data_IF_422423949390
#
_entry.id   IF_422423949390
#
_cell.length_a   1.000
_cell.length_b   1.000
_cell.length_c   1.000
_cell.angle_alpha   90.00
_cell.angle_beta   90.00
_cell.angle_gamma   90.00
#
_symmetry.space_group_name_H-M   'P 1'
#
loop_
_entity.id
_entity.type
_entity.pdbx_description
1 polymer ?
#
# COMPACT_ATOMS: atom_id res chain seq x y z
N UNK A 1 -9.88 -28.14 31.49
CA UNK A 1 -10.98 -28.12 30.97
C UNK A 1 -10.94 -26.60 30.79
N UNK A 2 -12.17 -26.77 29.41
CA UNK A 2 -12.34 -25.60 29.21
C UNK A 2 -11.63 -24.89 28.25
N UNK A 3 -11.93 -25.19 26.46
CA UNK A 3 -11.58 -24.96 25.80
C UNK A 3 -12.29 -23.20 24.48
N UNK A 4 -11.79 -22.73 24.00
CA UNK A 4 -12.06 -21.94 23.40
C UNK A 4 -11.01 -21.02 22.25
N UNK A 5 -10.63 -22.56 21.00
CA UNK A 5 -10.86 -22.24 19.82
C UNK A 5 -10.86 -21.08 19.04
N UNK A 6 -9.78 -20.25 18.40
CA UNK A 6 -9.60 -19.35 17.10
C UNK A 6 -9.72 -20.05 15.69
N UNK A 7 -10.63 -19.65 15.17
CA UNK A 7 -10.69 -20.54 13.74
C UNK A 7 -9.87 -19.11 12.60
N UNK A 8 -8.70 -20.04 12.10
CA UNK A 8 -8.29 -19.77 10.62
C UNK A 8 -8.41 -20.83 9.99
N UNK A 9 -9.31 -20.44 9.14
CA UNK A 9 -8.86 -20.77 7.30
C UNK A 9 -7.91 -20.55 6.34
N UNK A 10 -7.07 -21.32 6.43
CA UNK A 10 -6.76 -22.34 5.34
C UNK A 10 -5.98 -21.50 4.07
N UNK A 11 -4.66 -21.15 4.29
CA UNK A 11 -3.71 -21.54 2.97
C UNK A 11 -3.14 -22.98 2.82
N UNK A 12 -2.62 -23.38 2.26
CA UNK A 12 -1.99 -25.01 2.21
C UNK A 12 -0.56 -24.86 2.11
N UNK A 13 -0.33 -25.75 2.90
CA UNK A 13 1.24 -26.36 2.84
C UNK A 13 2.53 -26.00 2.16
N UNK A 14 3.03 -25.78 2.94
CA UNK A 14 5.16 -26.15 2.64
C UNK A 14 4.61 -27.08 2.08
N UNK A 15 6.00 -27.36 1.12
CA UNK A 15 7.05 -28.52 1.03
C UNK A 15 8.27 -28.36 1.41
N UNK A 16 8.89 -29.53 2.05
CA UNK A 16 9.98 -29.62 2.64
C UNK A 16 10.39 -30.91 1.90
N UNK A 17 11.99 -30.74 1.49
CA UNK A 17 12.51 -32.18 1.42
C UNK A 17 13.03 -32.92 2.03
N UNK A 18 13.18 -33.85 2.34
CA UNK A 18 14.25 -34.87 2.92
C UNK A 18 14.34 -36.48 2.13
N UNK A 19 15.21 -36.82 1.77
CA UNK A 19 16.02 -38.44 0.87
C UNK A 19 15.94 -39.33 1.84
N UNK A 20 15.80 -40.57 1.25
CA UNK A 20 16.68 -41.12 1.92
C UNK A 20 16.03 -42.75 1.08
N UNK A 21 16.63 -43.50 -0.03
CA UNK A 21 17.27 -44.72 -0.62
C UNK A 21 16.59 -46.06 0.09
N UNK A 22 17.27 -47.45 -0.69
CA UNK A 22 15.96 -47.79 -1.16
C UNK A 22 16.33 -49.73 -0.53
N UNK A 23 15.23 -50.66 -1.13
CA UNK A 23 14.61 -52.22 -1.29
C UNK A 23 14.16 -52.48 -2.21
N UNK A 24 14.91 -53.46 -2.80
CA UNK A 24 13.85 -54.58 -3.95
C UNK A 24 14.49 -55.72 -3.34
N UNK A 25 14.34 -57.18 -4.03
CA UNK A 25 12.87 -57.72 -4.87
C UNK A 25 12.34 -58.47 -4.52
N UNK A 26 11.20 -59.30 -5.32
CA UNK A 26 11.42 -60.51 -5.07
C UNK A 26 9.96 -60.73 -6.59
N UNK A 27 9.93 -62.10 -7.56
CA UNK A 27 9.84 -62.47 -8.37
C UNK A 27 8.43 -63.17 -8.36
N UNK A 28 7.56 -62.58 -9.31
CA UNK A 28 7.39 -63.90 -10.27
C UNK A 28 6.47 -64.84 -10.17
N UNK A 29 4.83 -64.98 -10.19
CA UNK A 29 4.47 -66.17 -10.93
C UNK A 29 3.64 -65.80 -12.18
N UNK A 30 3.93 -66.67 -13.22
CA UNK A 30 3.40 -67.00 -14.67
C UNK A 30 2.01 -67.81 -14.37
N UNK A 31 1.02 -67.78 -14.93
CA UNK A 31 0.29 -68.72 -15.49
C UNK A 31 -0.58 -68.25 -16.91
N UNK A 32 0.42 -68.96 -17.79
CA UNK A 32 -0.70 -69.39 -19.42
C UNK A 32 -1.44 -69.72 -18.94
N UNK A 33 -3.04 -70.11 -19.94
CA UNK A 33 -3.50 -69.84 -21.05
C UNK A 33 -4.94 -69.71 -21.12
N UNK A 34 -5.51 -69.16 -22.12
CA UNK A 34 -6.16 -69.08 -23.45
C UNK A 34 -6.86 -68.21 -24.30
N UNK A 35 -6.80 -68.24 -25.67
CA UNK A 35 -7.62 -67.37 -26.84
C UNK A 35 -9.29 -67.88 -26.75
N UNK A 36 -10.35 -67.36 -26.34
CA UNK A 36 -11.57 -67.68 -27.63
C UNK A 36 -11.82 -66.51 -28.17
N UNK A 37 -12.01 -65.71 -29.15
CA UNK A 37 -12.15 -64.54 -29.69
C UNK A 37 -13.85 -64.26 -30.34
N UNK A 38 -14.44 -63.50 -29.84
CA UNK A 38 -15.58 -62.74 -30.36
C UNK A 38 -15.76 -61.53 -30.90
N UNK A 39 -16.28 -61.40 -32.20
CA UNK A 39 -15.84 -60.62 -33.13
C UNK A 39 -17.41 -59.71 -33.18
N UNK A 40 -17.65 -58.82 -33.39
CA UNK A 40 -18.14 -57.26 -33.79
C UNK A 40 -18.26 -56.48 -34.80
N UNK A 41 -19.20 -56.06 -35.31
CA UNK A 41 -18.94 -55.86 -36.99
C UNK A 41 -18.55 -53.92 -36.90
N UNK A 42 -18.68 -53.43 -38.30
CA UNK A 42 -17.82 -52.44 -38.44
C UNK A 42 -18.51 -51.21 -38.39
N UNK A 43 -18.43 -50.07 -37.19
CA UNK A 43 -19.29 -48.91 -37.41
C UNK A 43 -18.31 -47.93 -38.44
N UNK A 44 -19.62 -47.28 -39.28
CA UNK A 44 -19.27 -46.23 -40.46
C UNK A 44 -18.73 -45.03 -39.72
N UNK A 45 -17.53 -44.47 -39.79
CA UNK A 45 -17.08 -43.00 -40.15
C UNK A 45 -18.29 -42.33 -40.55
N UNK A 46 -18.75 -41.44 -39.16
CA UNK A 46 -19.14 -40.14 -40.46
C UNK A 46 -18.60 -38.78 -40.01
N UNK A 47 -17.94 -38.26 -40.78
CA UNK A 47 -17.01 -36.62 -40.16
C UNK A 47 -17.93 -36.27 -40.21
N UNK A 48 -18.45 -35.22 -39.18
CA UNK A 48 -19.10 -34.07 -38.86
C UNK A 48 -17.77 -33.01 -38.36
N UNK A 49 -17.69 -32.53 -39.25
CA UNK A 49 -16.66 -31.08 -38.34
C UNK A 49 -18.06 -30.54 -38.36
N UNK A 50 -17.98 -30.30 -36.85
CA UNK A 50 -19.09 -29.29 -35.79
C UNK A 50 -18.14 -28.02 -36.00
N UNK A 51 -18.56 -27.06 -36.63
CA UNK A 51 -18.31 -25.42 -36.46
C UNK A 51 -18.23 -25.26 -34.56
N UNK A 52 -19.09 -26.00 -34.05
CA UNK A 52 -19.28 -25.47 -32.75
C UNK A 52 -17.91 -25.78 -31.68
N UNK A 53 -16.84 -26.79 -32.36
CA UNK A 53 -15.71 -27.44 -31.89
C UNK A 53 -14.56 -26.09 -31.82
N UNK A 54 -14.50 -25.56 -33.39
CA UNK A 54 -13.82 -24.22 -33.47
C UNK A 54 -14.07 -23.33 -32.88
N UNK A 55 -15.32 -22.63 -32.54
CA UNK A 55 -16.16 -21.74 -31.60
C UNK A 55 -15.17 -21.68 -30.42
N UNK A 56 -15.58 -23.07 -29.89
CA UNK A 56 -15.09 -23.07 -28.40
C UNK A 56 -13.48 -23.35 -28.25
N UNK A 57 -12.66 -24.03 -29.37
CA UNK A 57 -11.18 -23.38 -29.22
C UNK A 57 -10.77 -22.29 -28.96
N UNK A 58 -11.89 -21.60 -29.84
CA UNK A 58 -11.77 -19.91 -29.95
C UNK A 58 -12.15 -19.64 -28.88
N UNK A 59 -12.46 -19.60 -27.87
CA UNK A 59 -13.20 -19.14 -26.99
C UNK A 59 -12.32 -19.45 -25.55
N UNK A 60 -11.78 -21.14 -25.94
CA UNK A 60 -10.79 -21.67 -24.77
C UNK A 60 -9.40 -20.42 -25.01
N UNK A 61 -9.16 -20.65 -26.58
CA UNK A 61 -7.81 -19.52 -26.93
C UNK A 61 -7.66 -18.35 -26.46
N UNK A 62 -9.12 -17.49 -26.48
CA UNK A 62 -9.26 -16.24 -26.08
C UNK A 62 -9.24 -16.21 -24.59
N UNK A 63 -10.00 -17.07 -24.24
CA UNK A 63 -9.59 -17.48 -22.31
C UNK A 63 -8.01 -17.63 -22.05
N UNK A 64 -7.21 -18.58 -22.55
CA UNK A 64 -6.25 -18.62 -22.61
C UNK A 64 -4.95 -17.33 -22.37
N UNK A 65 -5.69 -16.83 -23.82
CA UNK A 65 -4.64 -15.58 -24.10
C UNK A 65 -5.16 -14.50 -23.11
N UNK A 66 -6.48 -14.32 -22.63
CA UNK A 66 -6.55 -13.63 -21.65
C UNK A 66 -5.85 -13.58 -20.27
N UNK A 67 -6.07 -15.09 -20.01
CA UNK A 67 -5.22 -15.40 -18.94
C UNK A 67 -3.94 -14.74 -18.98
N UNK A 68 -3.07 -15.30 -20.10
CA UNK A 68 -1.95 -15.37 -20.13
C UNK A 68 -1.47 -13.80 -20.66
N UNK A 69 -2.50 -13.01 -20.86
CA UNK A 69 -2.34 -11.36 -20.93
C UNK A 69 -2.54 -10.87 -19.40
N UNK A 70 -3.37 -11.58 -18.86
CA UNK A 70 -3.20 -11.41 -17.28
C UNK A 70 -1.58 -11.72 -16.68
N UNK A 71 -1.44 -13.05 -16.59
CA UNK A 71 -0.32 -13.32 -16.39
C UNK A 71 0.99 -12.82 -16.76
N UNK A 72 1.18 -12.07 -18.00
CA UNK A 72 2.07 -11.03 -18.49
C UNK A 72 2.02 -9.74 -17.93
N UNK A 73 0.78 -9.37 -17.28
CA UNK A 73 0.73 -7.87 -16.62
C UNK A 73 1.42 -7.83 -15.45
N UNK A 74 2.12 -6.53 -14.92
CA UNK A 74 2.46 -6.08 -13.77
C UNK A 74 1.47 -6.71 -12.42
N UNK A 75 1.86 -7.68 -11.55
CA UNK A 75 1.43 -8.18 -10.36
C UNK A 75 1.49 -7.44 -9.34
N UNK A 76 0.39 -6.42 -9.29
CA UNK A 76 0.60 -5.13 -8.23
C UNK A 76 0.58 -6.32 -6.89
N UNK A 77 -0.13 -7.30 -6.58
CA UNK A 77 -0.26 -7.57 -5.20
C UNK A 77 0.79 -8.70 -4.60
N UNK A 78 1.38 -8.84 -5.69
CA UNK A 78 2.86 -9.16 -5.16
C UNK A 78 3.73 -8.17 -5.25
N UNK A 79 3.75 -7.13 -5.84
CA UNK A 79 4.65 -6.32 -5.67
C UNK A 79 4.56 -5.22 -4.13
N UNK A 80 3.12 -5.20 -3.87
CA UNK A 80 2.78 -4.91 -3.00
C UNK A 80 3.30 -5.46 -1.32
N UNK A 81 3.16 -7.18 -1.41
CA UNK A 81 3.35 -8.19 -0.62
C UNK A 81 4.39 -7.99 -0.44
N UNK A 82 5.71 -8.00 -1.25
CA UNK A 82 6.91 -8.26 -1.50
C UNK A 82 7.72 -6.76 -0.80
N UNK A 83 7.01 -5.48 -1.40
CA UNK A 83 7.85 -4.14 -0.44
C UNK A 83 7.42 -4.17 0.85
N UNK A 84 6.24 -4.45 0.92
CA UNK A 84 5.50 -4.66 2.69
C UNK A 84 6.53 -5.07 3.45
N UNK A 85 7.14 -6.55 3.12
CA UNK A 85 7.77 -7.15 3.85
C UNK A 85 9.61 -6.71 3.86
N UNK A 86 9.81 -6.41 2.76
CA UNK A 86 11.31 -5.66 2.55
C UNK A 86 11.63 -4.40 3.58
N UNK A 87 10.12 -3.49 3.49
CA UNK A 87 10.30 -2.45 4.29
C UNK A 87 9.90 -2.78 5.94
N UNK A 88 8.96 -3.78 6.20
CA UNK A 88 9.13 -3.84 7.71
C UNK A 88 10.36 -4.92 8.27
N UNK A 89 11.49 -5.41 7.49
CA UNK A 89 12.31 -5.89 7.99
C UNK A 89 13.27 -4.97 8.21
N UNK A 90 13.19 -3.91 6.83
CA UNK A 90 14.19 -2.49 7.16
C UNK A 90 13.92 -1.60 8.67
N UNK A 91 12.45 -1.67 9.05
CA UNK A 91 12.17 -0.67 10.23
C UNK A 91 12.22 -1.63 11.32
N UNK A 92 12.34 -2.49 11.27
CA UNK A 92 12.71 -3.98 12.24
C UNK A 92 14.29 -3.72 12.44
N UNK A 93 15.56 -3.83 12.05
CA UNK A 93 16.43 -2.82 11.93
C UNK A 93 16.70 -1.53 12.29
N UNK A 94 15.93 -0.80 12.06
CA UNK A 94 16.17 0.87 12.05
C UNK A 94 15.75 0.90 13.38
N UNK A 95 15.29 0.60 13.90
CA UNK A 95 14.42 0.63 15.30
C UNK A 95 14.62 -0.30 16.69
N UNK A 96 15.79 -0.65 16.71
CA UNK A 96 16.15 -2.04 17.87
C UNK A 96 16.03 -1.50 18.96
N UNK A 97 15.69 -2.31 19.74
CA UNK A 97 15.32 -2.52 21.04
C UNK A 97 17.04 -2.22 21.51
N UNK A 98 16.88 -0.85 22.56
CA UNK A 98 18.17 -0.35 23.41
C UNK A 98 17.48 0.58 24.20
N UNK A 99 18.62 0.58 25.42
CA UNK A 99 18.34 1.69 26.92
C UNK A 99 18.01 3.32 26.09
N UNK A 100 16.74 4.03 26.62
CA UNK A 100 15.98 3.59 27.63
C UNK A 100 14.73 2.74 27.16
N UNK A 101 14.14 1.65 27.36
CA UNK A 101 13.58 0.44 26.95
C UNK A 101 12.04 1.24 26.37
N UNK A 102 11.65 1.42 27.07
CA UNK A 102 10.34 2.23 27.22
C UNK A 102 9.79 3.20 26.03
N UNK A 103 10.49 3.86 25.75
CA UNK A 103 10.72 4.35 24.71
C UNK A 103 10.63 3.43 23.33
N UNK A 104 11.84 3.03 23.39
CA UNK A 104 12.02 2.28 22.10
C UNK A 104 11.12 0.74 21.73
N UNK A 105 9.87 0.61 22.74
CA UNK A 105 9.29 -0.46 22.64
C UNK A 105 7.63 -0.10 22.32
N UNK A 106 7.45 1.28 23.01
CA UNK A 106 6.66 2.86 22.33
C UNK A 106 6.87 2.54 20.74
N UNK A 107 7.63 3.20 20.04
CA UNK A 107 8.61 3.54 19.41
C UNK A 107 7.81 2.52 18.08
N UNK A 108 8.45 1.32 18.36
CA UNK A 108 8.26 -0.17 17.89
C UNK A 108 6.99 -0.83 17.84
N UNK A 109 6.05 -0.30 18.87
CA UNK A 109 5.09 -0.57 18.93
C UNK A 109 4.27 -0.50 17.65
N UNK A 110 4.06 0.85 17.67
CA UNK A 110 3.04 1.84 16.36
C UNK A 110 3.65 1.38 15.34
N UNK A 111 5.31 1.41 14.94
CA UNK A 111 5.57 1.06 13.81
C UNK A 111 5.77 0.06 13.28
N UNK A 112 6.08 -1.33 14.13
CA UNK A 112 5.88 -2.11 13.51
C UNK A 112 4.31 -3.06 13.18
N UNK A 113 3.38 -2.14 14.22
CA UNK A 113 2.04 -2.82 13.88
C UNK A 113 0.97 -3.52 12.68
N UNK A 114 2.18 -3.10 11.45
CA UNK A 114 1.56 -3.65 10.17
C UNK A 114 1.33 -2.63 9.83
N UNK A 115 0.42 -2.71 8.24
CA UNK A 115 0.22 -1.20 8.00
C UNK A 115 0.32 -1.70 5.94
N UNK A 116 0.18 -0.69 5.42
CA UNK A 116 -0.47 -1.18 3.54
C UNK A 116 0.60 -0.76 2.91
N UNK A 117 1.76 -0.12 3.78
CA UNK A 117 3.04 0.65 3.49
C UNK A 117 3.01 0.91 2.17
N UNK A 118 2.05 2.13 1.84
CA UNK A 118 2.12 2.73 0.58
C UNK A 118 3.00 3.74 0.64
N UNK A 119 3.03 4.64 1.41
CA UNK A 119 4.33 5.22 1.18
C UNK A 119 5.77 4.84 1.19
N UNK A 120 6.48 3.93 1.51
CA UNK A 120 7.29 3.42 1.25
C UNK A 120 7.12 2.60 -0.04
N UNK A 121 6.19 2.06 -0.11
CA UNK A 121 6.14 1.91 -1.72
C UNK A 121 6.47 2.64 -2.94
N UNK A 122 5.10 3.97 -2.42
CA UNK A 122 5.28 4.91 -3.82
C UNK A 122 6.86 5.56 -3.87
N UNK A 123 7.74 5.32 -2.63
CA UNK A 123 9.31 6.02 -2.45
C UNK A 123 10.38 4.92 -3.40
N UNK A 124 9.94 3.88 -3.38
CA UNK A 124 11.04 3.23 -3.93
C UNK A 124 10.59 3.04 -5.29
N UNK A 125 9.31 2.96 -5.62
CA UNK A 125 8.48 2.57 -6.89
C UNK A 125 9.25 3.71 -7.72
N UNK A 126 8.87 5.11 -7.15
CA UNK A 126 9.90 6.20 -7.63
C UNK A 126 11.24 6.44 -8.01
N UNK A 127 12.21 5.75 -7.03
CA UNK A 127 13.84 5.84 -7.30
C UNK A 127 13.47 4.85 -8.68
N UNK A 128 13.13 3.49 -8.45
CA UNK A 128 13.13 2.59 -9.46
C UNK A 128 13.13 3.53 -10.69
N UNK A 129 11.96 3.84 -11.01
CA UNK A 129 11.46 4.81 -11.95
C UNK A 129 12.75 5.54 -12.77
N UNK A 130 13.44 6.45 -11.94
CA UNK A 130 14.06 7.17 -12.26
C UNK A 130 15.79 6.04 -12.56
N UNK A 131 15.74 5.07 -12.46
CA UNK A 131 16.89 4.13 -12.36
C UNK A 131 17.86 3.74 -11.66
N UNK A 132 17.02 4.27 -10.06
CA UNK A 132 17.88 4.30 -9.16
C UNK A 132 17.40 2.79 -8.41
N UNK A 133 18.23 2.50 -7.36
CA UNK A 133 18.04 0.80 -6.58
C UNK A 133 17.09 1.02 -5.40
N UNK A 134 16.54 -0.08 -5.07
CA UNK A 134 15.37 -0.17 -4.01
C UNK A 134 16.52 0.45 -2.57
N UNK A 135 17.56 -0.87 -2.60
CA UNK A 135 18.36 -0.14 -1.94
C UNK A 135 19.07 1.27 -1.20
N UNK A 136 19.36 2.06 -2.06
CA UNK A 136 19.30 3.24 -2.14
C UNK A 136 18.06 3.90 -1.85
N UNK A 137 16.80 3.99 -1.67
CA UNK A 137 15.45 4.17 -1.20
C UNK A 137 14.77 3.52 -0.27
N UNK A 138 15.21 2.98 0.74
CA UNK A 138 14.86 2.01 1.47
C UNK A 138 15.18 2.41 3.22
N UNK A 139 16.38 3.27 2.98
CA UNK A 139 15.95 4.89 4.68
C UNK A 139 14.91 5.40 4.37
N UNK A 140 15.18 6.15 3.35
CA UNK A 140 13.73 7.38 2.83
C UNK A 140 12.38 6.67 3.02
N UNK A 141 12.06 5.60 2.37
CA UNK A 141 11.54 4.64 2.40
C UNK A 141 10.90 4.62 3.95
N UNK A 142 11.95 4.10 4.79
CA UNK A 142 11.81 4.23 6.27
C UNK A 142 11.44 5.29 7.05
N UNK A 143 12.13 6.20 6.67
CA UNK A 143 12.05 7.69 7.43
C UNK A 143 10.56 7.72 7.03
N UNK A 144 9.59 7.95 5.71
CA UNK A 144 8.41 8.30 5.39
C UNK A 144 7.28 7.48 6.48
N UNK A 145 8.01 6.18 6.29
CA UNK A 145 6.96 5.26 8.12
C UNK A 145 7.08 5.64 8.87
N UNK A 146 8.16 5.85 9.11
CA UNK A 146 8.51 6.62 10.85
C UNK A 146 7.93 7.73 10.94
N UNK A 147 7.58 8.81 10.07
CA UNK A 147 7.04 10.40 10.11
C UNK A 147 5.44 10.01 10.15
N UNK A 148 5.16 9.00 8.92
CA UNK A 148 4.02 8.58 8.90
C UNK A 148 3.14 8.23 10.62
N UNK A 149 3.82 7.16 11.16
CA UNK A 149 3.55 6.66 12.17
C UNK A 149 3.77 7.62 13.82
N UNK A 150 4.89 8.61 13.49
CA UNK A 150 4.61 9.32 14.71
C UNK A 150 3.32 10.40 14.59
N UNK A 151 3.17 10.83 13.06
CA UNK A 151 1.73 11.65 13.03
C UNK A 151 0.75 10.50 13.50
N UNK A 152 0.63 9.25 13.57
CA UNK A 152 -0.74 9.25 13.87
C UNK A 152 -0.48 8.79 15.32
N UNK A 153 0.54 8.52 15.94
CA UNK A 153 0.76 8.54 17.31
C UNK A 153 0.34 9.88 18.04
N UNK A 154 0.73 10.39 17.72
CA UNK A 154 0.27 12.15 17.75
C UNK A 154 -1.08 12.33 17.22
N UNK A 155 -1.83 12.44 16.65
CA UNK A 155 -3.06 12.30 16.37
C UNK A 155 -3.62 11.83 17.02
N UNK A 156 -3.61 10.27 17.69
CA UNK A 156 -4.46 9.64 18.80
C UNK A 156 -4.63 9.87 20.60
N UNK A 157 -3.56 11.37 20.32
CA UNK A 157 -3.60 11.71 22.22
C UNK A 157 -4.58 12.42 22.47
N UNK A 158 -5.03 12.44 23.37
CA UNK A 158 -6.80 12.98 24.30
C UNK A 158 -6.66 14.14 24.04
N UNK A 159 -5.71 15.11 23.65
CA UNK A 159 -6.14 16.41 23.10
C UNK A 159 -6.26 17.14 21.89
N UNK A 160 -6.28 15.45 20.63
CA UNK A 160 -6.09 15.49 19.25
C UNK A 160 -7.50 14.83 19.32
N UNK A 161 -7.37 13.70 18.33
CA UNK A 161 -8.97 12.60 18.04
C UNK A 161 -9.20 12.01 19.03
N UNK A 162 -8.42 11.56 20.05
CA UNK A 162 -8.65 11.05 21.44
C UNK A 162 -8.70 9.75 21.30
N UNK A 163 -8.64 8.87 20.37
CA UNK A 163 -8.82 7.85 19.82
C UNK A 163 -8.29 6.14 20.86
N UNK A 164 -9.26 5.56 20.89
CA UNK A 164 -8.78 4.45 21.80
C UNK A 164 -7.81 2.86 21.01
N UNK A 165 -8.17 2.88 19.77
CA UNK A 165 -7.69 2.07 19.23
C UNK A 165 -7.29 2.48 17.67
N UNK A 166 -5.88 1.83 17.00
CA UNK A 166 -5.12 1.78 15.75
C UNK A 166 -4.67 0.50 15.46
N UNK A 167 -5.41 0.35 13.89
CA UNK A 167 -4.80 -0.87 13.28
C UNK A 167 -5.34 -2.11 14.03
N UNK A 168 -6.29 -1.83 14.96
CA UNK A 168 -6.88 -3.22 15.15
C UNK A 168 -5.82 -3.37 17.03
N UNK A 169 -5.24 -2.48 17.47
CA UNK A 169 -4.89 -2.44 18.70
C UNK A 169 -4.77 -1.10 19.44
N UNK A 170 -4.86 -1.34 21.03
CA UNK A 170 -5.09 0.00 21.70
C UNK A 170 -3.79 1.33 21.12
N UNK A 171 -4.12 2.24 21.20
CA UNK A 171 -3.70 2.94 20.97
C UNK A 171 -2.63 3.50 21.89
N UNK A 172 -1.35 3.93 21.37
CA UNK A 172 0.01 4.44 21.98
C UNK A 172 -0.22 4.94 23.25
N UNK A 173 -0.77 5.92 23.20
CA UNK A 173 -1.03 6.60 25.07
C UNK A 173 -1.81 5.74 25.74
N UNK A 174 -2.61 4.86 25.03
CA UNK A 174 -3.49 3.47 26.58
C UNK A 174 -2.31 2.84 26.54
N UNK A 175 -1.49 2.22 25.78
CA UNK A 175 -0.23 1.34 26.39
C UNK A 175 0.68 1.86 27.31
N UNK A 176 1.15 3.28 26.72
CA UNK A 176 2.55 3.60 27.69
C UNK A 176 2.41 4.82 27.99
N UNK A 177 1.19 5.29 28.12
CA UNK A 177 0.50 6.50 29.08
C UNK A 177 1.02 8.10 27.58
N UNK A 178 0.61 8.87 27.75
CA UNK A 178 0.63 9.99 27.02
C UNK A 178 1.82 10.46 26.93
N UNK A 179 2.69 10.71 28.19
CA UNK A 179 4.24 10.96 28.62
C UNK A 179 4.97 10.92 26.77
N UNK A 180 4.81 9.07 27.39
CA UNK A 180 5.48 7.98 26.48
C UNK A 180 5.04 8.41 25.09
N UNK A 181 3.87 8.36 24.83
CA UNK A 181 3.25 8.41 23.72
C UNK A 181 3.57 10.02 22.47
N UNK A 182 3.73 10.99 23.85
CA UNK A 182 4.48 11.92 22.53
C UNK A 182 5.54 12.11 22.28
N UNK A 183 6.98 11.52 23.34
CA UNK A 183 8.24 11.49 23.33
C UNK A 183 8.30 10.21 22.18
N UNK A 184 7.58 9.33 22.39
CA UNK A 184 7.68 8.12 21.28
C UNK A 184 7.49 8.66 19.79
N UNK A 185 6.58 9.67 19.33
CA UNK A 185 6.20 10.52 18.21
C UNK A 185 7.56 11.16 17.82
N UNK A 186 8.28 12.06 18.54
CA UNK A 186 9.38 13.09 18.91
C UNK A 186 10.20 12.41 18.32
N UNK A 187 10.59 11.32 18.93
CA UNK A 187 11.98 10.42 18.69
C UNK A 187 12.50 9.27 16.92
N UNK A 188 10.60 9.13 16.63
CA UNK A 188 10.48 9.22 15.76
C UNK A 188 10.73 10.03 14.42
N UNK A 189 10.38 11.47 14.60
CA UNK A 189 10.52 12.39 13.67
C UNK A 189 12.04 12.75 13.75
N UNK A 190 12.47 12.55 14.69
CA UNK A 190 13.93 12.53 15.14
C UNK A 190 15.14 11.55 14.10
N UNK A 191 14.51 10.60 14.57
CA UNK A 191 15.00 9.00 13.81
C UNK A 191 14.97 9.10 12.37
N UNK A 192 13.93 9.76 12.06
CA UNK A 192 13.30 9.59 10.40
C UNK A 192 14.49 10.09 9.37
N UNK A 193 15.03 11.46 10.11
CA UNK A 193 15.91 12.66 9.30
C UNK A 193 17.52 11.86 9.80
N UNK A 194 17.61 11.30 11.12
CA UNK A 194 19.12 11.05 11.30
C UNK A 194 19.08 9.59 10.60
N UNK A 195 18.15 8.37 10.07
CA UNK A 195 18.16 7.38 9.77
C UNK A 195 18.43 7.64 8.06
N UNK A 196 17.97 9.01 7.00
CA UNK A 196 17.93 8.47 5.78
C UNK A 196 19.59 9.50 5.81
N UNK A 197 20.32 10.38 6.91
CA UNK A 197 21.27 11.11 6.57
C UNK A 197 22.69 10.30 7.24
N UNK A 198 22.17 8.97 8.08
CA UNK A 198 23.45 7.73 8.46
C UNK A 198 22.85 6.47 7.95
N UNK A 199 21.85 6.18 7.06
CA UNK A 199 21.64 4.76 6.89
C UNK A 199 21.96 4.60 4.99
N UNK A 200 21.47 5.73 4.28
CA UNK A 200 21.78 6.09 2.47
C UNK A 200 23.15 6.26 2.43
N UNK A 201 23.53 5.16 1.46
CA UNK A 201 24.78 4.50 0.71
C UNK A 201 24.30 4.50 -0.27
N UNK A 202 25.79 4.41 -1.58
CA UNK A 202 25.24 5.03 -3.05
C UNK A 202 25.00 6.27 -3.63
N UNK A 203 24.33 6.92 -2.93
CA UNK A 203 23.87 8.50 -3.23
C UNK A 203 25.07 9.21 -2.40
N UNK A 204 24.33 10.48 -3.16
CA UNK A 204 25.76 11.75 -3.24
C UNK A 204 25.39 12.46 -2.06
N UNK A 205 26.06 13.18 -0.88
CA UNK A 205 25.30 13.88 0.24
C UNK A 205 24.90 15.25 -0.52
N UNK A 206 25.32 15.54 -1.30
CA UNK A 206 24.23 16.48 -1.87
C UNK A 206 22.53 16.03 -2.20
N UNK A 207 22.59 15.10 -2.98
CA UNK A 207 21.14 14.74 -3.11
C UNK A 207 20.24 14.20 -1.43
N UNK A 208 21.41 13.53 -0.64
CA UNK A 208 20.71 13.06 0.62
C UNK A 208 20.21 14.46 1.11
N UNK A 209 20.93 15.64 1.43
CA UNK A 209 20.70 16.72 1.86
C UNK A 209 19.74 17.16 1.00
N UNK A 210 19.35 17.24 0.02
CA UNK A 210 18.44 17.51 -0.80
C UNK A 210 16.55 16.94 -0.33
N UNK A 211 16.97 15.18 -0.24
CA UNK A 211 15.98 14.46 0.51
C UNK A 211 15.24 15.22 1.82
N UNK A 212 16.67 15.12 2.51
CA UNK A 212 16.08 15.39 4.05
C UNK A 212 15.52 16.72 4.22
N UNK A 213 15.92 18.28 2.88
CA UNK A 213 15.11 19.20 3.46
C UNK A 213 13.61 19.43 2.44
N UNK A 214 13.54 18.12 1.39
CA UNK A 214 11.95 17.75 0.89
C UNK A 214 11.04 17.32 1.97
N UNK A 215 12.03 16.69 3.30
CA UNK A 215 10.82 15.61 4.04
C UNK A 215 10.68 16.70 4.92
N UNK A 216 11.26 17.85 5.23
CA UNK A 216 10.82 18.83 6.50
C UNK A 216 10.07 20.05 6.14
N UNK A 217 10.37 19.75 4.98
CA UNK A 217 9.45 20.91 4.05
C UNK A 217 7.69 20.45 4.00
N UNK A 218 7.77 18.91 3.58
CA UNK A 218 6.35 18.47 3.85
C UNK A 218 5.55 17.63 5.18
N UNK A 219 6.75 17.47 6.06
CA UNK A 219 6.13 17.92 7.53
C UNK A 219 6.07 18.75 8.22
N UNK A 220 6.16 20.26 7.60
CA UNK A 220 6.62 21.59 8.65
C UNK A 220 5.35 22.40 7.99
N UNK A 221 5.62 23.41 8.29
CA UNK A 221 4.65 24.49 8.18
C UNK A 221 3.62 24.74 6.90
N UNK A 222 4.40 23.93 6.11
CA UNK A 222 3.86 24.10 4.22
C UNK A 222 3.13 22.60 4.05
N UNK A 223 2.95 22.04 4.71
CA UNK A 223 3.17 20.33 4.85
C UNK A 223 1.78 20.20 5.65
N UNK A 224 2.17 18.62 6.12
CA UNK A 224 1.80 17.76 7.37
C UNK A 224 1.13 18.44 8.65
N UNK A 225 1.97 19.49 9.26
CA UNK A 225 1.66 20.25 10.50
C UNK A 225 0.16 21.11 9.72
N UNK A 226 0.73 21.85 8.74
CA UNK A 226 -0.07 22.48 8.64
C UNK A 226 -1.37 22.60 8.25
N UNK A 227 -1.86 21.11 7.82
CA UNK A 227 -3.00 20.39 7.25
C UNK A 227 -3.40 20.27 8.41
N UNK A 228 -3.04 19.77 9.38
CA UNK A 228 -3.28 19.22 10.77
C UNK A 228 -4.14 20.15 11.52
N UNK A 229 -2.85 21.74 12.04
CA UNK A 229 -3.79 22.81 12.49
C UNK A 229 -5.13 23.37 11.86
N UNK A 230 -5.09 23.02 10.34
CA UNK A 230 -6.27 23.68 9.88
C UNK A 230 -7.48 22.46 10.11
N UNK A 231 -7.60 21.52 10.39
CA UNK A 231 -8.34 20.13 10.24
C UNK A 231 -8.91 20.51 11.66
N UNK A 232 -8.42 20.73 12.79
CA UNK A 232 -8.63 21.04 14.07
C UNK A 232 -9.11 22.21 13.93
N UNK A 233 -8.70 23.18 13.26
CA UNK A 233 -9.41 24.50 13.55
C UNK A 233 -10.72 24.52 13.13
N UNK A 234 -10.88 23.88 12.05
CA UNK A 234 -12.46 23.52 11.44
C UNK A 234 -13.15 22.06 11.84
N UNK A 235 -13.13 21.32 13.17
CA UNK A 235 -13.23 20.85 14.12
C UNK A 235 -15.05 21.39 14.50
N UNK A 236 -16.33 21.37 14.13
CA UNK A 236 -16.87 21.75 14.75
C UNK A 236 -17.82 22.99 14.14
N UNK A 237 -17.21 23.63 12.51
CA UNK A 237 -17.99 24.07 11.99
C UNK A 237 -18.66 23.81 10.51
N UNK A 238 -19.67 24.14 9.98
CA UNK A 238 -20.25 23.50 8.99
C UNK A 238 -19.78 23.96 7.74
N UNK A 239 -20.36 23.37 6.82
CA UNK A 239 -20.80 23.75 5.47
C UNK A 239 -20.05 25.27 4.98
N UNK A 240 -20.98 26.27 5.78
CA UNK A 240 -20.93 27.62 5.10
C UNK A 240 -19.79 28.25 6.18
N UNK A 241 -18.87 27.85 6.45
CA UNK A 241 -17.68 28.05 7.35
C UNK A 241 -16.75 27.55 6.64
N UNK A 242 -16.73 26.37 6.27
CA UNK A 242 -15.78 25.41 5.72
C UNK A 242 -15.87 24.96 4.13
N UNK A 243 -15.32 26.33 2.98
CA UNK A 243 -15.80 26.17 1.70
C UNK A 243 -14.68 25.04 1.01
N UNK A 244 -14.91 24.77 -0.03
CA UNK A 244 -14.31 23.78 -0.62
C UNK A 244 -12.62 23.95 -1.10
N UNK A 245 -12.41 25.09 -0.88
CA UNK A 245 -10.83 25.66 -0.90
C UNK A 245 -10.02 25.26 0.32
N UNK A 246 -10.77 25.28 1.66
CA UNK A 246 -10.36 24.97 2.83
C UNK A 246 -10.38 23.30 2.87
N UNK A 247 -11.53 22.72 2.60
CA UNK A 247 -11.60 21.51 2.25
C UNK A 247 -10.12 20.73 1.44
N UNK A 248 -10.07 20.94 0.25
CA UNK A 248 -8.92 21.12 -0.39
C UNK A 248 -7.39 21.51 0.41
N UNK A 249 -7.12 22.45 0.91
CA UNK A 249 -6.20 22.79 2.04
C UNK A 249 -5.87 21.82 2.38
N UNK A 250 -6.57 21.14 3.26
CA UNK A 250 -6.26 20.03 4.61
C UNK A 250 -6.32 19.14 3.86
N UNK A 251 -6.91 18.29 2.82
CA UNK A 251 -6.60 16.79 2.09
C UNK A 251 -5.30 17.22 1.52
N UNK A 252 -4.44 18.22 0.84
CA UNK A 252 -3.37 18.95 0.09
C UNK A 252 -2.19 18.49 1.35
N UNK A 253 -2.44 19.05 2.28
CA UNK A 253 -1.16 19.03 3.86
C UNK A 253 -1.41 18.03 4.24
N UNK A 254 -2.44 17.62 5.04
CA UNK A 254 -2.75 16.41 5.80
C UNK A 254 -2.13 14.85 5.02
N UNK A 255 -2.86 15.05 4.12
CA UNK A 255 -3.03 13.54 3.37
C UNK A 255 -1.75 14.22 2.10
N UNK A 256 -1.79 14.30 1.35
CA UNK A 256 -1.18 14.17 0.42
C UNK A 256 0.19 14.70 0.02
N UNK A 257 0.91 15.73 1.26
CA UNK A 257 2.04 16.29 1.60
C UNK A 257 3.04 15.40 1.67
N UNK A 258 2.71 13.87 2.35
CA UNK A 258 3.42 13.36 2.87
C UNK A 258 3.99 12.21 1.81
N UNK A 259 2.69 12.18 0.89
CA UNK A 259 2.39 11.10 -0.22
C UNK A 259 3.42 12.09 -1.67
N UNK A 260 3.71 12.87 -1.60
CA UNK A 260 4.18 13.79 -2.21
C UNK A 260 5.58 13.48 -1.51
N UNK A 261 6.33 13.58 -0.89
CA UNK A 261 7.19 13.30 0.19
C UNK A 261 7.73 12.33 -0.39
N UNK A 262 7.18 11.36 0.17
CA UNK A 262 7.85 9.96 -0.37
C UNK A 262 8.03 9.78 -1.71
N UNK A 263 7.04 9.99 -3.00
CA UNK A 263 7.48 9.82 -4.18
C UNK A 263 8.86 10.62 -4.70
N UNK A 264 8.73 11.86 -4.00
CA UNK A 264 9.54 13.37 -4.35
C UNK A 264 11.34 12.52 -3.99
N UNK A 265 11.49 12.40 -2.42
CA UNK A 265 12.39 11.67 -2.20
C UNK A 265 13.07 10.54 -2.83
N UNK A 266 12.34 9.58 -2.87
CA UNK A 266 12.55 8.03 -4.11
C UNK A 266 13.01 8.65 -5.34
N UNK A 267 12.48 9.93 -6.10
CA UNK A 267 13.18 10.02 -7.14
C UNK A 267 14.46 10.91 -7.17
N UNK A 268 14.60 11.65 -5.84
CA UNK A 268 16.07 12.46 -5.66
C UNK A 268 17.43 11.50 -5.41
N UNK A 269 16.74 10.45 -4.64
CA UNK A 269 17.95 9.43 -3.78
C UNK A 269 18.13 8.20 -5.40
N UNK A 270 17.00 8.04 -6.35
CA UNK A 270 17.18 7.09 -7.43
C UNK A 270 17.88 8.01 -8.16
N UNK A 271 18.55 9.36 -8.23
CA UNK A 271 18.97 10.35 -9.26
C UNK A 271 18.18 11.01 -10.42
N UNK A 272 17.28 10.99 -10.05
CA UNK A 272 16.21 11.92 -11.11
C UNK A 272 16.87 13.21 -11.24
N UNK A 273 16.64 13.74 -12.45
CA UNK A 273 16.78 15.23 -12.78
C UNK A 273 15.21 15.66 -12.54
N UNK A 274 15.74 17.72 -12.46
CA UNK A 274 14.42 18.14 -11.71
C UNK A 274 13.22 18.16 -12.69
N UNK A 275 13.48 17.69 -14.14
CA UNK A 275 11.79 17.98 -14.59
C UNK A 275 11.38 16.53 -14.01
N UNK A 276 11.86 15.56 -14.08
CA UNK A 276 11.24 14.29 -13.79
C UNK A 276 10.94 14.11 -12.01
N UNK A 277 11.70 15.10 -11.57
CA UNK A 277 10.78 14.90 -9.60
C UNK A 277 9.81 15.82 -9.83
N UNK A 278 10.01 17.52 -11.03
CA UNK A 278 8.51 17.86 -10.38
C UNK A 278 7.17 17.37 -11.44
N UNK A 279 7.46 16.54 -12.51
CA UNK A 279 6.33 15.56 -12.74
C UNK A 279 6.17 14.68 -11.46
N UNK A 280 6.74 13.72 -10.84
CA UNK A 280 6.33 12.83 -10.27
C UNK A 280 6.02 13.65 -8.42
N UNK A 281 6.11 14.87 -8.73
CA UNK A 281 5.25 15.30 -7.32
C UNK A 281 4.47 15.84 -7.72
N UNK A 282 3.68 16.34 -9.34
CA UNK A 282 2.51 16.49 -10.08
C UNK A 282 1.65 15.01 -9.63
N UNK A 283 2.36 13.91 -10.12
CA UNK A 283 1.58 12.77 -9.73
C UNK A 283 1.32 12.30 -8.44
N UNK A 284 2.05 12.79 -7.80
CA UNK A 284 1.90 12.67 -6.17
C UNK A 284 0.97 13.29 -5.59
N UNK A 285 0.75 14.75 -5.89
CA UNK A 285 -0.30 15.52 -5.51
C UNK A 285 -1.85 14.99 -6.10
N UNK A 286 -1.80 14.53 -7.14
CA UNK A 286 -3.30 14.27 -7.73
C UNK A 286 -3.44 12.92 -7.34
N UNK A 287 -2.50 11.84 -6.99
CA UNK A 287 -2.55 10.64 -5.63
C UNK A 287 -3.12 10.17 -4.88
N UNK A 288 -2.58 11.65 -4.38
CA UNK A 288 -2.69 12.32 -2.60
C UNK A 288 -3.85 12.57 -2.52
N UNK A 289 -4.74 13.27 -3.27
CA UNK A 289 -5.95 14.21 -3.26
C UNK A 289 -6.69 13.13 -3.77
N UNK A 290 -6.72 12.01 -4.50
CA UNK A 290 -7.75 10.92 -4.93
C UNK A 290 -7.46 10.02 -3.67
N UNK A 291 -6.56 9.97 -3.31
CA UNK A 291 -7.03 8.88 -2.17
C UNK A 291 -7.63 9.20 -0.82
N UNK A 292 -7.90 10.55 -0.79
CA UNK A 292 -8.96 11.12 0.13
C UNK A 292 -10.25 11.69 -0.18
N UNK A 293 -10.34 12.02 -1.36
CA UNK A 293 -11.87 11.92 -2.33
C UNK A 293 -12.69 10.45 -2.12
N UNK A 294 -11.44 9.30 -2.17
CA UNK A 294 -11.84 8.28 -2.09
C UNK A 294 -12.08 7.71 -0.69
N UNK A 295 -11.58 7.92 -0.01
CA UNK A 295 -11.67 7.58 1.45
C UNK A 295 -13.11 8.28 1.97
N UNK A 296 -13.44 9.76 1.72
CA UNK A 296 -14.62 10.43 1.52
C UNK A 296 -15.82 9.33 0.92
N UNK A 297 -15.71 9.04 -0.19
CA UNK A 297 -16.69 8.26 -0.61
C UNK A 297 -17.02 6.90 0.19
N UNK A 298 -16.07 6.40 0.38
CA UNK A 298 -15.93 5.06 1.17
C UNK A 298 -16.84 5.09 2.18
N UNK A 299 -16.46 6.44 3.02
CA UNK A 299 -16.83 6.61 4.60
C UNK A 299 -18.21 6.63 4.65
N UNK A 300 -19.21 7.31 3.14
CA UNK A 300 -20.27 7.20 3.22
C UNK A 300 -21.05 6.32 2.79
N UNK A 301 -20.39 5.34 1.85
CA UNK A 301 -20.74 4.26 0.74
C UNK A 301 -20.65 3.03 1.93
N UNK A 302 -19.70 2.82 2.59
CA UNK A 302 -19.39 1.11 2.95
C UNK A 302 -19.82 1.25 4.42
N UNK A 303 -19.87 -0.07 5.22
CA UNK A 303 -20.23 -0.08 6.99
C UNK A 303 -18.97 -0.13 7.21
N UNK A 304 -18.90 0.34 8.83
CA UNK A 304 -18.15 0.14 9.83
C UNK A 304 -17.39 -1.46 9.78
N UNK A 305 -17.93 -2.41 9.44
CA UNK A 305 -17.11 -3.90 9.17
C UNK A 305 -16.25 -3.60 8.09
N UNK A 306 -16.73 -3.22 6.78
CA UNK A 306 -16.38 -3.22 5.42
C UNK A 306 -14.97 -2.64 6.06
N UNK A 307 -14.88 -1.53 6.32
CA UNK A 307 -13.65 -0.50 6.61
C UNK A 307 -12.85 -0.96 7.02
N UNK A 308 -13.19 -1.60 8.67
CA UNK A 308 -12.42 -1.79 9.83
C UNK A 308 -12.19 -0.64 10.88
N UNK A 309 -13.09 0.50 10.56
CA UNK A 309 -13.40 1.80 11.33
C UNK A 309 -14.84 2.25 11.20
N UNK A 310 -15.15 3.23 12.42
CA UNK A 310 -16.22 3.42 12.87
C UNK A 310 -17.05 4.34 11.31
N UNK A 311 -17.70 3.45 10.59
CA UNK A 311 -18.26 3.67 8.90
C UNK A 311 -19.51 5.71 9.57
N UNK A 312 -19.13 6.59 8.62
CA UNK A 312 -20.31 7.43 9.13
C UNK A 312 -20.00 8.61 9.99
N UNK A 313 -18.58 8.55 10.56
CA UNK A 313 -18.08 9.53 11.82
C UNK A 313 -18.21 10.47 11.42
N UNK A 314 -17.79 10.78 10.05
CA UNK A 314 -17.86 12.06 9.05
C UNK A 314 -19.18 12.74 9.48
N UNK A 315 -20.42 11.92 8.71
CA UNK A 315 -21.66 12.42 9.00
C UNK A 315 -22.01 12.78 10.67
N UNK A 316 -21.63 12.13 11.51
CA UNK A 316 -21.93 11.88 12.60
C UNK A 316 -21.48 13.28 13.56
N UNK A 317 -19.84 13.50 12.79
CA UNK A 317 -19.32 14.75 13.65
C UNK A 317 -19.49 16.13 12.55
N UNK A 318 -20.21 15.94 11.85
CA UNK A 318 -20.71 17.17 10.71
C UNK A 318 -19.37 17.38 9.42
N UNK A 319 -18.76 16.83 9.05
CA UNK A 319 -17.42 16.83 8.60
C UNK A 319 -17.16 17.58 7.28
N UNK A 320 -16.89 18.19 6.82
CA UNK A 320 -16.86 18.46 5.36
C UNK A 320 -16.49 17.56 4.87
N UNK A 321 -17.23 16.86 3.67
CA UNK A 321 -16.16 15.92 2.75
C UNK A 321 -16.28 16.40 1.54
N UNK A 322 -15.58 15.82 0.39
CA UNK A 322 -16.29 15.66 -0.99
C UNK A 322 -17.37 15.08 -1.32
N UNK A 323 -17.78 14.00 -1.07
CA UNK A 323 -19.74 13.74 -1.32
C UNK A 323 -20.59 14.94 -0.70
N UNK A 324 -20.05 15.36 0.50
CA UNK A 324 -21.07 16.76 1.45
C UNK A 324 -21.13 17.99 0.03
N UNK A 325 -20.01 18.13 -0.28
CA UNK A 325 -20.07 19.24 -1.18
C UNK A 325 -20.31 19.05 -2.82
N UNK A 326 -19.73 18.22 -3.40
CA UNK A 326 -20.16 18.09 -4.83
C UNK A 326 -21.48 16.93 -5.02
N UNK A 327 -21.64 16.41 -4.17
CA UNK A 327 -22.68 15.04 -4.28
C UNK A 327 -21.61 14.41 -4.96
N UNK A 328 -22.54 12.93 -4.78
CA UNK A 328 -21.67 11.20 -4.34
C UNK A 328 -21.19 11.04 -6.03
N UNK A 329 -21.75 11.51 -7.18
CA UNK A 329 -21.36 10.92 -8.13
C UNK A 329 -20.49 12.08 -9.32
N UNK A 330 -20.37 13.19 -8.68
CA UNK A 330 -19.23 14.14 -8.69
C UNK A 330 -18.21 13.83 -8.09
N UNK A 331 -18.29 13.96 -7.02
CA UNK A 331 -17.13 13.03 -6.18
C UNK A 331 -15.87 11.96 -6.94
N UNK A 332 -17.30 10.86 -7.57
CA UNK A 332 -16.84 10.02 -8.20
C UNK A 332 -16.07 10.06 -9.47
N UNK A 333 -16.45 10.53 -10.47
CA UNK A 333 -16.25 11.86 -11.46
C UNK A 333 -14.54 12.24 -11.48
N UNK A 334 -14.65 13.15 -10.09
CA UNK A 334 -13.75 13.38 -9.71
C UNK A 334 -12.30 12.67 -9.24
N UNK A 335 -12.45 11.75 -8.81
CA UNK A 335 -11.88 10.40 -8.10
C UNK A 335 -10.92 10.04 -9.85
N UNK A 336 -11.92 9.56 -10.41
CA UNK A 336 -11.88 9.58 -11.97
C UNK A 336 -10.91 10.28 -13.24
N UNK A 337 -10.96 11.43 -12.18
CA UNK A 337 -9.93 12.81 -12.95
C UNK A 337 -8.91 12.68 -12.57
N UNK A 338 -8.49 13.03 -11.32
CA UNK A 338 -7.40 12.47 -10.77
C UNK A 338 -6.83 11.33 -10.99
N UNK A 339 -7.35 10.69 -10.99
CA UNK A 339 -6.67 9.10 -11.54
C UNK A 339 -6.10 9.43 -13.36
N UNK A 340 -6.33 9.90 -13.80
CA UNK A 340 -6.57 9.75 -15.13
C UNK A 340 -5.46 10.70 -15.23
N UNK A 341 -5.27 12.05 -14.77
CA UNK A 341 -4.40 13.08 -14.40
C UNK A 341 -2.91 13.06 -13.52
N UNK A 342 -2.83 11.90 -12.82
CA UNK A 342 -1.68 11.20 -12.37
C UNK A 342 -0.92 9.93 -13.16
N UNK A 343 -1.75 9.52 -13.98
CA UNK A 343 -1.13 8.63 -14.94
C UNK A 343 -0.38 9.67 -15.86
N UNK A 344 -1.58 10.64 -16.66
CA UNK A 344 -1.04 11.44 -17.69
C UNK A 344 0.79 12.33 -17.35
N UNK A 345 0.75 12.22 -15.99
CA UNK A 345 2.14 12.88 -15.43
C UNK A 345 3.19 11.71 -15.43
N UNK A 346 3.11 10.38 -15.37
CA UNK A 346 3.75 9.25 -15.86
C UNK A 346 4.48 9.07 -17.31
N UNK A 347 3.54 10.03 -18.26
CA UNK A 347 4.35 9.99 -19.25
C UNK A 347 5.12 10.60 -19.94
N UNK A 348 5.78 9.76 -20.73
CA UNK A 348 7.39 10.00 -21.23
C UNK A 348 7.95 8.81 -19.97
N UNK A 349 8.09 8.43 -19.18
CA UNK A 349 8.74 7.51 -18.66
C UNK A 349 8.60 6.23 -18.85
N UNK A 350 9.60 5.12 -19.01
CA UNK A 350 9.85 3.82 -19.76
C UNK A 350 8.11 2.89 -18.85
N UNK A 351 7.15 2.69 -19.71
CA UNK A 351 6.13 2.16 -19.03
C UNK A 351 6.47 1.09 -18.41
N UNK A 352 7.14 -0.06 -18.43
CA UNK A 352 7.73 -1.57 -17.22
C UNK A 352 8.24 -0.91 -16.35
N UNK A 353 9.06 0.34 -16.17
CA UNK A 353 9.31 1.15 -14.92
C UNK A 353 7.94 1.72 -14.21
N UNK A 354 7.12 2.95 -15.26
CA UNK A 354 5.80 3.40 -14.37
C UNK A 354 4.82 2.08 -14.06
N UNK A 355 4.77 1.12 -14.62
CA UNK A 355 3.72 0.15 -14.29
C UNK A 355 3.68 0.12 -12.72
N UNK A 356 4.49 0.25 -11.57
CA UNK A 356 4.11 0.11 -10.20
C UNK A 356 3.34 1.19 -9.74
N UNK A 357 3.84 2.25 -9.91
CA UNK A 357 3.00 3.80 -9.83
C UNK A 357 1.64 4.18 -10.61
N UNK A 358 1.26 3.57 -11.88
CA UNK A 358 0.20 3.43 -12.42
C UNK A 358 -0.66 2.35 -11.68
N UNK A 359 0.02 0.87 -11.38
CA UNK A 359 -0.62 0.24 -10.85
C UNK A 359 -1.27 0.50 -9.17
N UNK A 360 -0.64 1.30 -8.53
CA UNK A 360 -0.82 2.29 -7.37
C UNK A 360 -1.65 3.37 -7.39
N UNK A 361 -1.56 3.74 -8.17
CA UNK A 361 -2.64 5.51 -8.31
C UNK A 361 -3.94 4.30 -8.80
N UNK A 362 -4.88 3.23 -9.32
CA UNK A 362 -5.31 2.75 -10.32
C UNK A 362 -5.92 1.54 -8.29
N UNK A 363 -4.87 1.26 -7.61
CA UNK A 363 -5.02 0.55 -6.63
C UNK A 363 -6.21 1.40 -5.80
N UNK A 364 -6.04 2.81 -5.32
CA UNK A 364 -6.09 4.15 -4.52
C UNK A 364 -7.45 5.05 -5.33
N UNK A 365 -7.59 4.37 -6.58
CA UNK A 365 -9.22 4.67 -6.99
C UNK A 365 -10.10 3.51 -7.14
N UNK A 366 -9.72 2.38 -6.77
CA UNK A 366 -10.89 1.34 -7.16
C UNK A 366 -10.86 0.18 -5.34
N UNK A 367 -10.09 0.66 -4.66
CA UNK A 367 -9.61 0.14 -3.12
C UNK A 367 -11.20 0.08 -2.89
N UNK A 368 -11.41 -0.96 -1.76
CA UNK A 368 -12.81 -1.30 -1.35
C UNK A 368 -12.52 -0.96 0.19
N UNK A 369 -11.73 -0.74 0.63
CA UNK A 369 -11.17 -0.19 1.92
C UNK A 369 -10.05 -0.08 2.08
#
# INVERSE_FOLDING_TARGET
MSSSSLHLGSWVHTCSISSTRPISPTNCFTWRTTHTPISFPPFKARTRTTISAVRFTEELQQQQQQQQQQQMGFNFKSYMVEKANSVQQALEQAVSLKEPLKIHEAMRYSLLAGGKRVRPALCIAACELVGGEEASAMPAACAVEMIHTMSLIHDDLPCMDNDDLRRGKPTNHKVYGEDVAVLAGDALLALAFEHVANATRGVSPARIVRAIGELARVIGTEGLVAGQVVDIQSEGLDLGEVGIKELEYIHLHKTAALLEGSVVMGAIVGGGGDEEVEKLRRYARCVGLLFQVVDDILDLTKSSEELGKTAGKDLVADKVTYPKVLGLEKAREFAEELNREAKDHLGGFHGDRAAPLIALADYIAHRQN
#
